data_IF_617392936113
#
_entry.id   IF_617392936113
#
_cell.length_a   1.000
_cell.length_b   1.000
_cell.length_c   1.000
_cell.angle_alpha   90.00
_cell.angle_beta   90.00
_cell.angle_gamma   90.00
#
_symmetry.space_group_name_H-M   'P 1'
#
loop_
_entity.id
_entity.type
_entity.pdbx_description
1 polymer ?
#
# COMPACT_ATOMS: atom_id res chain seq x y z
N UNK A 1 2.98 63.84 46.48
CA UNK A 1 2.08 62.84 45.55
C UNK A 1 2.02 62.33 44.09
N UNK A 2 2.81 63.21 43.21
CA UNK A 2 3.35 62.95 42.05
C UNK A 2 4.29 62.21 41.91
N UNK A 3 5.30 62.35 42.40
CA UNK A 3 6.58 61.27 42.34
C UNK A 3 5.81 60.27 42.55
N UNK A 4 5.32 59.95 43.91
CA UNK A 4 4.78 58.70 43.67
C UNK A 4 3.70 57.74 42.69
N UNK A 5 2.85 58.55 42.19
CA UNK A 5 2.05 58.22 40.99
C UNK A 5 2.95 58.10 40.04
N UNK A 6 4.24 58.71 39.59
CA UNK A 6 5.26 58.18 38.22
C UNK A 6 5.92 56.99 38.93
N UNK A 7 6.48 56.83 40.12
CA UNK A 7 6.92 55.43 40.40
C UNK A 7 5.64 54.04 40.19
N UNK A 8 4.42 54.44 40.85
CA UNK A 8 3.50 53.24 40.46
C UNK A 8 2.94 53.14 38.86
N UNK A 9 3.33 54.16 37.97
CA UNK A 9 2.99 53.84 36.26
C UNK A 9 4.44 53.19 36.04
N UNK A 10 5.83 53.41 36.55
CA UNK A 10 6.40 52.86 35.83
C UNK A 10 6.75 51.09 35.97
N UNK A 11 6.34 51.03 37.91
CA UNK A 11 6.55 49.60 38.08
C UNK A 11 4.93 48.52 37.30
N UNK A 12 3.96 49.62 36.76
CA UNK A 12 2.72 48.91 36.39
C UNK A 12 3.36 48.50 34.55
N UNK A 13 4.23 49.26 33.87
CA UNK A 13 4.69 49.52 32.64
C UNK A 13 5.64 48.56 32.74
N UNK A 14 5.77 47.57 33.47
CA UNK A 14 7.93 47.04 33.43
C UNK A 14 6.30 45.48 33.83
N UNK A 15 5.59 45.55 34.93
CA UNK A 15 4.97 44.44 34.89
C UNK A 15 4.14 43.99 33.50
N UNK A 16 3.31 45.27 32.89
CA UNK A 16 3.00 44.37 31.62
C UNK A 16 4.51 44.03 30.75
N UNK A 17 5.49 44.74 30.75
CA UNK A 17 6.52 44.11 29.52
C UNK A 17 6.93 42.43 30.04
N UNK A 18 6.97 42.30 31.20
CA UNK A 18 7.12 40.79 32.25
C UNK A 18 5.95 40.09 31.51
N UNK A 19 4.63 40.16 31.85
CA UNK A 19 3.81 39.64 31.31
C UNK A 19 3.90 39.74 29.46
N UNK A 20 3.91 40.52 28.63
CA UNK A 20 3.64 40.20 27.04
C UNK A 20 5.17 39.40 27.10
N UNK A 21 6.78 39.62 27.47
CA UNK A 21 7.44 38.85 27.50
C UNK A 21 7.75 37.34 28.09
N UNK A 22 6.44 36.85 29.26
CA UNK A 22 6.14 35.51 29.83
C UNK A 22 5.27 34.81 28.60
N UNK A 23 4.24 35.76 28.09
CA UNK A 23 3.18 34.91 27.10
C UNK A 23 3.39 34.87 25.67
N UNK A 24 4.66 35.60 25.57
CA UNK A 24 5.41 35.36 24.05
C UNK A 24 6.39 34.08 24.16
N UNK A 25 6.92 33.94 25.37
CA UNK A 25 7.81 32.70 25.79
C UNK A 25 6.99 31.26 25.56
N UNK A 26 6.27 31.68 26.02
CA UNK A 26 4.69 30.54 26.68
C UNK A 26 4.21 30.22 24.90
N UNK A 27 4.03 31.10 23.89
CA UNK A 27 3.40 30.79 22.59
C UNK A 27 4.46 30.37 21.62
N UNK A 28 5.78 30.65 21.87
CA UNK A 28 6.69 30.20 20.91
C UNK A 28 7.03 29.03 22.06
N UNK A 29 7.06 28.55 22.77
CA UNK A 29 7.38 27.09 23.40
C UNK A 29 6.02 26.21 22.85
N UNK A 30 4.51 26.74 22.71
CA UNK A 30 3.62 26.23 22.15
C UNK A 30 3.93 25.73 20.87
N UNK A 31 4.43 26.60 20.09
CA UNK A 31 4.44 26.65 18.53
C UNK A 31 5.98 25.98 18.28
N UNK A 32 6.53 25.29 19.11
CA UNK A 32 8.07 24.78 18.67
C UNK A 32 7.50 22.86 19.55
N UNK A 33 6.72 22.98 20.29
CA UNK A 33 6.29 22.01 20.71
C UNK A 33 4.96 20.92 19.80
N UNK A 34 4.78 21.60 19.16
CA UNK A 34 3.74 21.15 18.07
C UNK A 34 4.42 20.89 16.71
N UNK A 35 5.45 22.37 16.62
CA UNK A 35 6.18 21.53 15.11
C UNK A 35 6.89 20.65 15.20
N UNK A 36 7.39 20.19 16.80
CA UNK A 36 8.55 19.69 16.91
C UNK A 36 7.81 17.74 16.75
N UNK A 37 6.17 18.13 17.19
CA UNK A 37 5.23 16.74 17.32
C UNK A 37 5.39 16.54 16.05
N UNK A 38 4.56 17.68 15.52
CA UNK A 38 4.06 17.40 13.61
C UNK A 38 5.47 16.72 12.90
N UNK A 39 6.67 17.23 13.06
CA UNK A 39 8.06 16.67 12.75
C UNK A 39 7.92 15.23 13.16
N UNK A 40 7.88 15.02 14.07
CA UNK A 40 8.05 13.39 14.78
C UNK A 40 6.80 12.69 14.21
N UNK A 41 5.24 12.69 13.66
CA UNK A 41 4.41 12.43 13.24
C UNK A 41 4.79 12.10 11.71
N UNK A 42 5.32 13.29 11.18
CA UNK A 42 6.02 12.69 9.77
C UNK A 42 6.87 12.09 9.72
N UNK A 43 8.10 11.68 10.49
CA UNK A 43 8.82 10.78 10.43
C UNK A 43 8.32 9.48 10.79
N UNK A 44 7.98 8.99 11.61
CA UNK A 44 7.04 7.93 12.26
C UNK A 44 6.07 7.35 10.55
N UNK A 45 5.06 8.23 10.00
CA UNK A 45 4.81 8.21 8.85
C UNK A 45 5.63 7.27 7.84
N UNK A 46 6.47 8.45 7.48
CA UNK A 46 7.12 8.17 6.36
C UNK A 46 8.14 6.94 6.75
N UNK A 47 8.58 6.64 7.79
CA UNK A 47 9.08 5.28 8.09
C UNK A 47 8.37 4.03 7.82
N UNK A 48 7.16 4.14 7.92
CA UNK A 48 6.21 3.09 7.99
C UNK A 48 5.42 3.13 6.60
N UNK A 49 5.71 4.27 5.79
CA UNK A 49 5.45 3.95 4.46
C UNK A 49 6.64 3.05 4.00
N UNK A 50 7.76 3.45 4.50
CA UNK A 50 8.85 2.30 3.40
C UNK A 50 8.95 1.00 3.87
N UNK A 51 8.65 0.77 5.70
CA UNK A 51 8.90 -0.91 6.52
C UNK A 51 7.96 -1.66 5.47
N UNK A 52 8.70 -3.24 4.73
CA UNK A 52 7.73 -3.95 4.03
C UNK A 52 6.82 -4.23 5.02
N UNK A 53 5.66 -4.92 4.02
CA UNK A 53 4.43 -5.21 4.66
C UNK A 53 4.56 -6.66 5.09
N UNK A 54 3.47 -7.16 5.98
CA UNK A 54 2.97 -8.49 6.14
C UNK A 54 1.94 -8.94 5.30
N UNK A 55 2.20 -10.22 5.18
CA UNK A 55 1.50 -10.81 3.90
C UNK A 55 0.13 -10.55 3.68
N UNK A 56 -1.08 -10.43 5.10
CA UNK A 56 -2.38 -9.76 4.96
C UNK A 56 -2.14 -8.15 5.15
N UNK A 57 -1.24 -7.31 5.04
CA UNK A 57 -1.34 -6.28 4.60
C UNK A 57 -1.07 -5.94 2.82
N UNK A 58 -0.01 -6.88 2.37
CA UNK A 58 -0.07 -6.61 0.87
C UNK A 58 -1.30 -6.95 0.14
N UNK A 59 -1.51 -8.08 0.80
CA UNK A 59 -3.46 -8.77 -0.15
C UNK A 59 -4.16 -7.45 0.19
N UNK A 60 -4.03 -6.86 1.32
CA UNK A 60 -5.52 -6.31 1.63
C UNK A 60 -5.03 -4.59 1.00
N UNK A 61 -3.58 -4.19 0.40
CA UNK A 61 -3.41 -3.12 -0.66
C UNK A 61 -3.64 -3.61 -1.60
N UNK A 62 -3.30 -5.46 -2.48
CA UNK A 62 -3.68 -5.36 -3.38
C UNK A 62 -4.69 -5.06 -3.82
N UNK A 63 -5.66 -5.85 -3.19
CA UNK A 63 -7.73 -5.48 -3.45
C UNK A 63 -7.72 -4.38 -3.89
N UNK A 64 -7.51 -3.65 -2.26
CA UNK A 64 -8.01 -2.29 -2.14
C UNK A 64 -7.33 -1.08 -3.27
N UNK A 65 -6.30 -1.27 -4.03
CA UNK A 65 -5.49 -0.43 -4.57
C UNK A 65 -4.90 -0.78 -5.74
N UNK A 66 -5.22 -1.86 -6.17
CA UNK A 66 -4.76 -2.41 -7.31
C UNK A 66 -5.74 -2.70 -8.15
N UNK A 67 -6.42 -4.13 -7.61
CA UNK A 67 -7.40 -5.07 -7.99
C UNK A 67 -8.68 -3.88 -8.53
N UNK A 68 -9.31 -3.13 -7.43
CA UNK A 68 -10.14 -2.12 -8.07
C UNK A 68 -9.88 -0.72 -8.80
N UNK A 69 -8.24 -0.71 -9.13
CA UNK A 69 -8.51 -0.01 -10.10
C UNK A 69 -8.15 -0.45 -11.85
N UNK A 70 -9.09 -1.41 -11.84
CA UNK A 70 -9.47 -2.27 -12.81
C UNK A 70 -10.09 -1.02 -13.51
N UNK A 71 -9.86 -0.65 -14.84
CA UNK A 71 -10.51 0.31 -16.03
C UNK A 71 -10.20 -0.66 -17.14
N UNK A 72 -11.54 -0.85 -17.72
CA UNK A 72 -11.56 -0.75 -19.12
C UNK A 72 -12.27 -0.02 -20.36
N UNK A 73 -11.95 0.01 -21.48
CA UNK A 73 -11.86 1.12 -22.32
C UNK A 73 -13.74 0.82 -22.53
N UNK A 74 -14.11 1.98 -22.92
CA UNK A 74 -15.93 1.67 -22.92
C UNK A 74 -16.20 2.07 -24.54
N UNK A 75 -15.53 2.65 -25.07
CA UNK A 75 -15.58 3.14 -26.61
C UNK A 75 -14.97 2.22 -27.30
N UNK A 76 -15.58 1.39 -27.60
CA UNK A 76 -15.22 0.33 -28.64
C UNK A 76 -14.53 0.42 -29.96
N UNK A 77 -14.44 1.66 -30.25
CA UNK A 77 -13.72 2.58 -31.13
C UNK A 77 -12.29 2.11 -31.30
N UNK A 78 -11.87 2.73 -29.63
CA UNK A 78 -10.72 2.96 -29.29
C UNK A 78 -10.33 1.29 -29.13
N UNK A 79 -10.80 0.43 -28.65
CA UNK A 79 -10.31 -1.13 -28.37
C UNK A 79 -9.70 -2.09 -29.65
N UNK A 80 -8.87 -2.76 -29.29
CA UNK A 80 -8.31 -3.76 -30.33
C UNK A 80 -9.68 -4.24 -31.38
N UNK A 81 -9.68 -4.07 -32.20
CA UNK A 81 -10.91 -4.49 -33.40
C UNK A 81 -10.04 -6.56 -33.51
N UNK A 82 -11.55 -7.03 -33.37
CA UNK A 82 -11.25 -8.47 -33.96
C UNK A 82 -12.44 -9.12 -33.10
N UNK A 83 -12.55 -10.64 -33.87
CA UNK A 83 -13.39 -11.71 -32.75
C UNK A 83 -12.86 -12.12 -32.07
N UNK A 84 -12.68 -11.89 -30.52
CA UNK A 84 -12.15 -12.63 -29.57
C UNK A 84 -12.48 -13.67 -29.19
N UNK A 85 -13.52 -14.50 -29.94
CA UNK A 85 -14.25 -15.75 -29.47
C UNK A 85 -13.63 -16.34 -30.89
N UNK A 86 -12.78 -16.36 -31.79
CA UNK A 86 -12.35 -17.08 -33.05
C UNK A 86 -10.99 -16.81 -33.13
N UNK A 87 -9.96 -17.27 -32.30
CA UNK A 87 -8.71 -16.85 -32.43
C UNK A 87 -7.89 -18.46 -33.80
N UNK A 88 -7.35 -17.66 -34.38
CA UNK A 88 -6.28 -18.50 -35.29
C UNK A 88 -5.50 -18.97 -34.56
N UNK A 89 -5.19 -20.66 -34.64
CA UNK A 89 -3.90 -21.33 -33.62
C UNK A 89 -3.79 -21.06 -32.27
N UNK A 90 -4.67 -20.64 -31.89
CA UNK A 90 -4.94 -20.49 -29.97
C UNK A 90 -6.01 -21.07 -29.57
N UNK A 91 -5.93 -21.87 -28.47
CA UNK A 91 -7.09 -22.89 -27.78
C UNK A 91 -7.72 -21.47 -26.97
N UNK A 92 -9.14 -21.66 -26.85
CA UNK A 92 -9.92 -20.62 -26.16
C UNK A 92 -10.83 -21.39 -25.64
N UNK A 93 -11.23 -20.69 -23.91
CA UNK A 93 -12.47 -21.46 -23.37
C UNK A 93 -13.79 -21.36 -24.17
N UNK A 94 -14.37 -22.14 -24.13
CA UNK A 94 -15.66 -22.07 -24.73
C UNK A 94 -17.27 -22.04 -23.80
N UNK A 95 -16.94 -22.37 -22.47
CA UNK A 95 -17.85 -22.23 -21.63
C UNK A 95 -16.51 -22.16 -20.79
N UNK A 96 -17.66 -20.84 -19.72
CA UNK A 96 -17.06 -20.32 -18.22
C UNK A 96 -17.84 -20.90 -17.16
N UNK A 97 -17.19 -22.21 -16.26
CA UNK A 97 -17.83 -23.27 -15.60
C UNK A 97 -17.79 -22.61 -14.14
N UNK A 98 -18.63 -23.09 -13.12
CA UNK A 98 -18.17 -22.41 -11.70
C UNK A 98 -17.22 -23.69 -11.00
N UNK A 99 -16.23 -23.42 -10.60
CA UNK A 99 -14.99 -24.03 -9.54
C UNK A 99 -15.97 -24.34 -8.20
N UNK A 100 -16.85 -25.26 -8.21
CA UNK A 100 -17.33 -26.20 -7.33
C UNK A 100 -16.50 -26.16 -5.91
N UNK A 101 -15.17 -27.01 -5.86
CA UNK A 101 -14.48 -27.05 -4.56
C UNK A 101 -13.72 -25.78 -4.66
N UNK A 102 -13.26 -24.62 -5.01
CA UNK A 102 -12.51 -23.37 -4.48
C UNK A 102 -12.69 -22.81 -3.23
N UNK A 103 -13.60 -23.05 -2.90
CA UNK A 103 -14.04 -22.05 -1.36
C UNK A 103 -13.35 -23.53 -0.54
N UNK A 104 -13.57 -24.22 -0.51
CA UNK A 104 -13.01 -25.57 0.70
C UNK A 104 -11.43 -25.41 -0.05
N UNK A 105 -11.05 -25.47 -1.24
CA UNK A 105 -9.60 -25.69 -0.91
C UNK A 105 -8.84 -24.45 -0.90
N UNK A 106 -9.38 -23.02 -1.06
CA UNK A 106 -9.41 -21.67 -0.16
C UNK A 106 -9.20 -22.08 1.08
N UNK A 107 -9.68 -22.58 1.69
CA UNK A 107 -9.91 -22.54 3.44
C UNK A 107 -8.68 -23.62 3.80
N UNK A 108 -8.72 -24.89 3.03
CA UNK A 108 -7.87 -25.37 3.07
C UNK A 108 -6.09 -24.83 3.22
N UNK A 109 -6.11 -23.61 2.17
CA UNK A 109 -4.89 -23.38 1.90
C UNK A 109 -4.48 -22.25 2.88
N UNK A 110 -5.45 -21.39 3.30
CA UNK A 110 -5.46 -20.37 4.82
C UNK A 110 -5.08 -21.14 6.14
N UNK A 111 -6.00 -22.30 6.36
CA UNK A 111 -5.67 -23.28 7.45
C UNK A 111 -3.69 -23.50 7.72
N UNK A 112 -3.34 -24.23 6.31
CA UNK A 112 -1.84 -24.48 6.67
C UNK A 112 -1.47 -22.76 6.95
N UNK A 113 -1.46 -21.62 6.62
CA UNK A 113 -0.77 -20.19 6.90
C UNK A 113 -1.30 -20.11 8.65
N UNK A 114 -2.32 -20.27 9.13
CA UNK A 114 -2.81 -20.14 10.52
C UNK A 114 -2.18 -20.60 11.47
N UNK A 115 -1.61 -22.61 10.81
CA UNK A 115 -0.91 -22.68 11.53
C UNK A 115 0.90 -22.65 11.83
N UNK A 116 0.82 -21.56 10.84
CA UNK A 116 2.12 -20.73 10.50
C UNK A 116 2.00 -19.43 11.17
N UNK A 117 1.52 -18.90 12.34
CA UNK A 117 1.26 -17.41 12.06
C UNK A 117 2.42 -16.45 11.88
N UNK A 118 3.46 -16.99 12.66
CA UNK A 118 4.95 -16.81 12.57
C UNK A 118 5.38 -16.33 11.08
N UNK A 119 4.96 -16.78 10.18
CA UNK A 119 5.20 -16.40 8.57
C UNK A 119 4.39 -14.93 8.34
N UNK A 120 2.61 -14.92 8.40
CA UNK A 120 1.85 -14.29 8.09
C UNK A 120 2.34 -12.72 9.10
N UNK A 121 3.18 -12.41 10.43
CA UNK A 121 3.37 -11.89 10.92
C UNK A 121 4.68 -10.60 10.50
N UNK A 122 5.61 -11.55 10.05
CA UNK A 122 7.02 -11.13 9.49
C UNK A 122 6.51 -10.26 8.29
N UNK A 123 7.06 -8.79 8.33
CA UNK A 123 7.58 -7.72 7.40
C UNK A 123 8.35 -8.85 6.03
N UNK A 124 8.02 -9.28 5.20
CA UNK A 124 8.71 -9.80 4.10
C UNK A 124 8.41 -9.44 2.40
N UNK A 125 7.40 -8.61 2.68
CA UNK A 125 6.84 -8.24 1.41
C UNK A 125 7.07 -6.77 1.18
N UNK A 126 6.74 -6.44 -0.27
CA UNK A 126 6.64 -4.46 -0.21
C UNK A 126 6.09 -3.74 0.25
N UNK A 127 6.56 -2.69 0.55
CA UNK A 127 6.79 -1.95 1.35
C UNK A 127 5.27 -0.58 0.50
N UNK A 128 4.48 -0.17 1.30
CA UNK A 128 3.26 0.75 0.81
C UNK A 128 3.44 1.28 -0.40
N UNK A 129 4.72 1.71 0.15
CA UNK A 129 5.54 2.98 -0.96
C UNK A 129 5.61 2.35 -2.65
N UNK A 130 6.24 0.71 -2.67
CA UNK A 130 6.55 -0.11 -3.43
C UNK A 130 5.16 -0.10 -4.34
N UNK A 131 3.97 -0.35 -3.61
CA UNK A 131 2.40 -0.43 -3.85
C UNK A 131 2.14 0.61 -4.64
N UNK A 132 2.18 1.95 -3.95
CA UNK A 132 1.93 3.05 -4.52
C UNK A 132 2.27 3.63 -5.97
N UNK A 133 3.69 2.88 -5.95
CA UNK A 133 4.25 3.12 -7.14
C UNK A 133 3.71 2.21 -8.39
N UNK A 134 3.49 1.02 -8.37
CA UNK A 134 2.72 0.18 -9.18
C UNK A 134 1.68 1.18 -9.30
N UNK A 135 0.82 1.62 -8.27
CA UNK A 135 -0.85 2.12 -8.67
C UNK A 135 0.05 3.17 -9.32
N UNK A 136 0.44 3.87 -9.66
CA UNK A 136 0.95 5.33 -10.51
C UNK A 136 1.13 4.58 -12.42
N UNK A 137 1.33 3.31 -12.29
CA UNK A 137 1.48 2.40 -13.48
C UNK A 137 0.20 2.16 -14.16
N UNK A 138 -0.33 1.89 -13.67
CA UNK A 138 -2.08 1.46 -13.65
C UNK A 138 -3.09 2.43 -14.02
N UNK A 139 -2.95 3.82 -13.03
CA UNK A 139 -3.74 4.56 -12.84
C UNK A 139 -4.02 5.65 -14.20
N UNK A 140 -5.45 5.65 -14.22
CA UNK A 140 -6.09 6.02 -16.04
C UNK A 140 -5.12 5.63 -16.99
N UNK A 141 -4.83 4.19 -16.83
CA UNK A 141 -4.81 3.55 -17.72
C UNK A 141 -5.41 2.18 -18.15
N UNK A 142 -6.50 2.77 -18.97
CA UNK A 142 -7.54 1.63 -19.46
C UNK A 142 -7.11 0.72 -20.10
N UNK A 143 -7.70 -0.47 -20.01
CA UNK A 143 -7.45 -1.88 -21.22
C UNK A 143 -8.03 -1.74 -22.11
N UNK A 144 -8.09 -1.38 -23.12
CA UNK A 144 -8.10 -1.77 -24.61
C UNK A 144 -7.40 -2.85 -25.79
N UNK A 145 -7.02 -3.25 -24.79
CA UNK A 145 -6.66 -4.45 -25.60
C UNK A 145 -5.88 -5.95 -25.09
N UNK A 146 -5.60 -7.04 -25.65
CA UNK A 146 -4.99 -8.23 -24.79
C UNK A 146 -3.44 -7.96 -24.24
N UNK A 147 -2.52 -7.29 -25.08
CA UNK A 147 -1.32 -6.65 -24.42
C UNK A 147 -1.72 -5.51 -23.01
N UNK A 148 -2.58 -4.92 -22.94
CA UNK A 148 -2.94 -3.67 -22.00
C UNK A 148 -3.36 -4.46 -20.68
N UNK A 149 -4.63 -5.44 -21.20
CA UNK A 149 -4.83 -6.64 -20.09
C UNK A 149 -3.88 -7.13 -19.49
N UNK A 150 -2.95 -8.27 -20.36
CA UNK A 150 -1.75 -8.56 -19.72
C UNK A 150 -0.72 -7.61 -19.20
N UNK A 151 -0.47 -6.45 -19.67
CA UNK A 151 0.48 -5.28 -18.79
C UNK A 151 -0.30 -5.40 -16.89
N UNK A 152 -1.59 -5.04 -16.91
CA UNK A 152 -2.19 -4.87 -16.38
C UNK A 152 -2.03 -5.61 -15.53
N UNK A 153 -2.48 -6.82 -15.80
CA UNK A 153 -2.25 -8.88 -14.86
C UNK A 153 -0.70 -8.39 -14.66
N UNK A 154 0.25 -8.32 -15.06
CA UNK A 154 1.70 -8.45 -14.89
C UNK A 154 2.07 -7.46 -13.25
N UNK A 155 1.39 -6.40 -13.81
CA UNK A 155 2.33 -5.06 -12.52
C UNK A 155 0.94 -5.91 -11.51
N UNK A 156 0.06 -6.09 -11.51
CA UNK A 156 -1.07 -6.09 -10.37
C UNK A 156 -1.47 -7.50 -9.35
N UNK A 157 -0.95 -8.33 -10.44
CA UNK A 157 -0.97 -10.10 -9.86
C UNK A 157 0.18 -10.52 -9.68
N UNK A 158 0.77 -10.92 -11.00
CA UNK A 158 2.21 -11.44 -11.32
C UNK A 158 3.27 -11.65 -10.42
N UNK A 159 3.61 -10.01 -10.31
CA UNK A 159 4.68 -9.74 -9.66
C UNK A 159 5.00 -9.96 -8.39
N UNK A 160 3.39 -9.64 -7.84
CA UNK A 160 3.14 -10.22 -6.30
C UNK A 160 3.26 -11.75 -5.89
N UNK A 161 2.52 -12.27 -6.44
CA UNK A 161 2.40 -13.82 -6.75
C UNK A 161 3.62 -14.14 -6.97
N UNK A 162 4.60 -14.04 -7.73
CA UNK A 162 6.12 -14.04 -7.81
C UNK A 162 6.80 -13.83 -6.23
N UNK A 163 6.44 -12.98 -6.08
CA UNK A 163 7.43 -12.29 -4.72
C UNK A 163 6.52 -13.22 -3.61
N UNK A 164 5.25 -13.19 -3.59
CA UNK A 164 4.85 -14.77 -2.37
C UNK A 164 5.41 -15.96 -2.56
N UNK A 165 5.57 -16.28 -3.49
CA UNK A 165 6.05 -17.79 -3.77
C UNK A 165 7.70 -17.67 -3.20
N UNK A 166 8.20 -16.53 -4.07
CA UNK A 166 9.92 -16.32 -3.51
C UNK A 166 9.71 -16.42 -1.89
N UNK A 167 9.12 -16.13 -1.17
CA UNK A 167 9.06 -16.02 0.08
C UNK A 167 8.91 -16.92 0.77
N UNK A 168 7.74 -17.59 0.23
CA UNK A 168 7.22 -18.92 0.96
C UNK A 168 8.49 -20.51 0.64
N UNK A 169 9.06 -20.20 -0.41
CA UNK A 169 10.18 -21.21 -0.56
C UNK A 169 11.73 -21.05 0.00
N UNK A 170 11.58 -19.69 0.70
CA UNK A 170 12.94 -19.35 1.62
C UNK A 170 12.45 -20.03 3.41
N UNK A 171 10.90 -20.17 3.35
CA UNK A 171 10.96 -20.64 4.50
C UNK A 171 10.38 -22.32 4.30
N UNK A 172 11.12 -23.09 5.17
CA UNK A 172 11.46 -24.42 4.95
C UNK A 172 9.85 -25.17 5.48
N UNK A 173 9.28 -25.20 6.62
CA UNK A 173 7.71 -25.25 7.04
C UNK A 173 6.98 -25.35 6.28
N UNK A 174 6.80 -24.09 5.25
CA UNK A 174 5.65 -23.93 4.47
C UNK A 174 6.43 -24.36 3.03
N UNK A 175 7.26 -24.18 2.45
CA UNK A 175 8.20 -24.87 1.21
C UNK A 175 7.97 -26.39 1.23
N UNK A 176 8.22 -27.07 1.95
CA UNK A 176 7.56 -28.46 2.47
C UNK A 176 6.37 -28.93 2.67
N UNK A 177 5.24 -27.74 3.12
CA UNK A 177 3.71 -27.97 3.37
C UNK A 177 3.10 -27.86 1.45
N UNK A 178 3.76 -26.89 1.11
CA UNK A 178 3.20 -26.39 -0.04
C UNK A 178 3.68 -27.09 -0.95
N UNK A 179 5.00 -27.82 -1.37
CA UNK A 179 5.81 -28.80 -1.99
C UNK A 179 6.13 -27.45 -2.86
N UNK A 180 6.79 -26.67 -2.52
CA UNK A 180 7.29 -25.65 -3.83
C UNK A 180 9.02 -26.29 -4.09
N UNK A 181 9.30 -27.17 -5.27
CA UNK A 181 10.31 -27.45 -5.42
C UNK A 181 11.24 -26.40 -6.09
N UNK A 182 10.86 -25.21 -6.68
CA UNK A 182 11.38 -24.54 -7.49
C UNK A 182 10.69 -22.70 -7.60
N UNK A 183 11.99 -21.94 -8.57
CA UNK A 183 11.33 -21.09 -8.93
C UNK A 183 10.16 -20.98 -9.80
N UNK A 184 9.31 -20.14 -9.18
CA UNK A 184 7.88 -19.77 -10.02
C UNK A 184 8.69 -18.02 -11.02
N UNK A 185 8.28 -18.09 -12.38
CA UNK A 185 8.37 -16.65 -13.21
C UNK A 185 7.56 -16.39 -14.30
N UNK A 186 6.85 -15.56 -14.35
CA UNK A 186 5.56 -15.40 -15.67
C UNK A 186 6.41 -14.12 -16.54
N UNK A 187 6.25 -14.95 -17.79
CA UNK A 187 7.03 -14.77 -18.83
C UNK A 187 6.20 -14.16 -20.12
N UNK A 188 6.37 -13.38 -20.66
CA UNK A 188 5.59 -12.91 -21.63
C UNK A 188 5.95 -13.49 -23.08
N UNK A 189 4.80 -14.47 -23.44
CA UNK A 189 4.56 -14.96 -24.74
C UNK A 189 4.21 -14.58 -25.84
#
# INVERSE_FOLDING_TARGET
MEETIAELRRQIEEQQRLREAAERREEEERQAREEAERQRQAREDAERRVQPNTLFRLLDRCYNFLSQAIRVEVDATLTTQGDAADPVNRPYPKHIIPWRDFPQLQEQIWDKFDRNNAFTMRPLFPSDTQIDYVVTNIQNRPIYSEASLRNFERDTVDNFVEKVIEVLRDDEPLRDEFGIQGRVTFYDR
#
